data_IF_550386707352
#
_entry.id   IF_550386707352
#
_cell.length_a   1.000
_cell.length_b   1.000
_cell.length_c   1.000
_cell.angle_alpha   90.00
_cell.angle_beta   90.00
_cell.angle_gamma   90.00
#
_symmetry.space_group_name_H-M   'P 1'
#
loop_
_entity.id
_entity.type
_entity.pdbx_description
1 polymer ?
#
# COMPACT_ATOMS: atom_id res chain seq x y z
N UNK A 1 19.79 -26.84 4.87
CA UNK A 1 19.79 -25.88 4.64
C UNK A 1 18.45 -25.36 3.90
N UNK A 2 18.49 -25.27 2.79
CA UNK A 2 17.39 -25.07 1.72
C UNK A 2 16.01 -25.94 2.55
N UNK A 3 16.17 -27.08 2.89
CA UNK A 3 15.06 -28.00 3.06
C UNK A 3 14.18 -27.37 4.51
N UNK A 4 15.27 -26.78 5.59
CA UNK A 4 14.58 -25.89 6.76
C UNK A 4 13.80 -25.31 6.37
N UNK A 5 14.40 -24.40 4.96
CA UNK A 5 13.99 -22.88 4.74
C UNK A 5 12.35 -23.16 3.92
N UNK A 6 11.97 -24.52 3.59
CA UNK A 6 10.46 -24.92 2.96
C UNK A 6 10.30 -25.27 4.37
N UNK A 7 10.30 -26.06 5.03
CA UNK A 7 9.51 -26.41 6.12
C UNK A 7 9.25 -25.41 7.24
N UNK A 8 9.96 -24.48 7.08
CA UNK A 8 9.51 -22.70 7.50
C UNK A 8 8.45 -22.47 6.97
N UNK A 9 8.27 -22.36 5.48
CA UNK A 9 7.55 -21.68 4.85
C UNK A 9 6.38 -22.29 4.63
N UNK A 10 6.78 -23.36 4.63
CA UNK A 10 5.04 -24.60 4.77
C UNK A 10 4.56 -24.34 6.24
N UNK A 11 5.07 -23.75 7.49
CA UNK A 11 4.16 -23.55 8.81
C UNK A 11 3.59 -22.01 8.28
N UNK A 12 3.74 -21.44 7.57
CA UNK A 12 3.22 -20.14 7.55
C UNK A 12 1.60 -19.94 7.01
N UNK A 13 0.99 -19.34 7.91
CA UNK A 13 -0.48 -18.98 7.40
C UNK A 13 -1.04 -18.38 6.04
N UNK A 14 -1.79 -18.49 6.08
CA UNK A 14 -2.75 -18.31 4.81
C UNK A 14 -3.48 -16.50 4.74
N UNK A 15 -2.00 -16.11 5.38
CA UNK A 15 -2.59 -14.15 5.67
C UNK A 15 -1.96 -13.49 4.84
N UNK A 16 -2.26 -12.13 4.77
CA UNK A 16 -1.69 -11.27 3.49
C UNK A 16 -0.26 -10.86 4.83
N UNK A 17 0.92 -10.31 4.44
CA UNK A 17 1.97 -9.64 5.70
C UNK A 17 2.59 -9.32 4.38
N UNK A 18 4.08 -9.30 5.21
CA UNK A 18 5.25 -8.54 4.07
C UNK A 18 6.35 -10.00 4.45
N UNK A 19 7.49 -10.02 3.89
CA UNK A 19 8.62 -11.02 3.79
C UNK A 19 9.88 -10.46 3.74
N UNK A 20 11.06 -11.30 4.27
CA UNK A 20 12.35 -10.29 4.92
C UNK A 20 13.14 -11.13 4.54
N UNK A 21 13.98 -11.47 3.20
CA UNK A 21 14.70 -12.07 2.91
C UNK A 21 15.83 -11.80 3.32
N UNK A 22 16.93 -12.64 4.29
CA UNK A 22 18.04 -12.85 4.49
C UNK A 22 18.97 -13.42 4.31
N UNK A 23 20.27 -12.35 4.27
CA UNK A 23 21.66 -13.58 3.78
C UNK A 23 22.75 -14.02 4.89
N UNK A 24 23.62 -14.54 4.83
CA UNK A 24 24.52 -15.19 5.67
C UNK A 24 25.08 -14.33 7.03
N UNK A 25 24.68 -13.16 6.57
CA UNK A 25 25.29 -11.87 7.58
C UNK A 25 24.11 -11.14 8.14
N UNK A 26 22.49 -12.05 8.29
CA UNK A 26 21.29 -11.44 8.85
C UNK A 26 20.79 -10.04 8.03
N UNK A 27 21.49 -9.70 6.73
CA UNK A 27 21.26 -8.24 6.35
C UNK A 27 20.27 -8.88 5.41
N UNK A 28 19.26 -7.94 5.45
CA UNK A 28 17.86 -7.45 4.77
C UNK A 28 18.18 -7.70 3.01
N UNK A 29 18.28 -8.69 2.44
CA UNK A 29 18.48 -8.38 1.14
C UNK A 29 17.22 -8.83 0.04
N UNK A 30 15.97 -8.39 0.45
CA UNK A 30 14.93 -8.72 -0.44
C UNK A 30 13.45 -8.31 0.77
N UNK A 31 12.66 -7.47 0.52
CA UNK A 31 11.43 -7.11 1.22
C UNK A 31 10.43 -7.56 -0.19
N UNK A 32 9.36 -8.58 0.29
CA UNK A 32 7.62 -8.50 -0.42
C UNK A 32 7.12 -8.55 0.40
N UNK A 33 5.78 -8.73 -0.78
CA UNK A 33 4.15 -8.34 0.21
C UNK A 33 3.74 -10.30 -0.34
N UNK A 34 2.49 -10.40 0.37
CA UNK A 34 2.08 -11.69 -0.61
C UNK A 34 0.68 -11.12 0.35
N UNK A 35 -0.38 -11.67 -0.59
CA UNK A 35 -1.86 -11.90 -0.08
C UNK A 35 -2.10 -13.25 0.66
N UNK A 36 -1.17 -14.46 0.74
CA UNK A 36 -1.00 -15.52 1.29
C UNK A 36 0.67 -15.82 1.21
N UNK A 37 1.18 -15.31 2.71
CA UNK A 37 2.54 -15.71 2.91
C UNK A 37 2.85 -17.24 2.79
N UNK A 38 2.53 -17.82 3.53
CA UNK A 38 2.55 -19.74 2.86
C UNK A 38 2.46 -19.82 1.36
N UNK A 39 1.91 -19.04 0.27
CA UNK A 39 2.03 -20.00 -0.66
C UNK A 39 3.15 -18.98 -1.58
N UNK A 40 3.18 -17.25 -1.41
CA UNK A 40 4.34 -16.53 -1.83
C UNK A 40 5.69 -17.39 -1.33
N UNK A 41 6.06 -17.10 -0.01
CA UNK A 41 7.26 -17.73 0.38
C UNK A 41 7.92 -19.18 -0.14
N UNK A 42 6.98 -20.18 0.23
CA UNK A 42 7.05 -21.45 -0.52
C UNK A 42 7.76 -21.58 -2.01
N UNK A 43 6.65 -20.69 -2.58
CA UNK A 43 7.28 -20.41 -4.08
C UNK A 43 8.78 -20.11 -4.40
N UNK A 44 9.56 -19.49 -3.58
CA UNK A 44 10.98 -19.44 -3.35
C UNK A 44 11.74 -20.64 -3.30
N UNK A 45 11.40 -21.56 -2.46
CA UNK A 45 11.70 -22.84 -2.57
C UNK A 45 11.66 -24.23 -2.84
N UNK A 46 10.36 -23.80 -4.02
CA UNK A 46 9.92 -25.04 -4.87
C UNK A 46 11.32 -25.36 -6.17
N UNK A 47 11.58 -26.27 -6.46
CA UNK A 47 12.34 -26.50 -7.34
C UNK A 47 11.69 -25.94 -8.63
N UNK A 48 11.77 -25.02 -9.28
CA UNK A 48 11.02 -24.33 -10.37
C UNK A 48 12.27 -23.99 -11.61
N UNK A 49 11.92 -24.56 -12.64
CA UNK A 49 12.28 -24.18 -13.86
C UNK A 49 12.15 -22.91 -14.46
N UNK A 50 10.87 -22.64 -14.08
CA UNK A 50 10.23 -21.01 -14.33
C UNK A 50 10.73 -20.10 -13.35
N UNK A 51 11.24 -19.65 -12.61
CA UNK A 51 12.15 -18.48 -11.94
C UNK A 51 12.88 -18.04 -13.04
N UNK A 52 13.25 -16.63 -12.25
CA UNK A 52 13.77 -15.99 -13.99
C UNK A 52 15.27 -15.91 -13.18
N UNK A 53 16.16 -15.46 -13.90
CA UNK A 53 17.63 -15.21 -13.68
C UNK A 53 18.09 -14.08 -12.12
N UNK A 54 17.27 -13.15 -12.18
CA UNK A 54 17.32 -12.39 -11.01
C UNK A 54 16.75 -13.23 -9.58
N UNK A 55 15.41 -13.97 -9.64
CA UNK A 55 15.22 -14.75 -9.03
C UNK A 55 15.97 -16.33 -8.16
N UNK A 56 16.64 -16.43 -9.12
CA UNK A 56 17.44 -17.36 -9.08
C UNK A 56 18.29 -17.20 -8.11
N UNK A 57 19.28 -15.76 -8.53
CA UNK A 57 20.52 -15.60 -7.57
C UNK A 57 19.90 -14.83 -6.33
N UNK A 58 18.54 -14.20 -6.26
CA UNK A 58 18.29 -13.95 -5.02
C UNK A 58 18.11 -15.17 -3.80
N UNK A 59 17.41 -16.96 -4.33
CA UNK A 59 17.44 -17.88 -3.60
C UNK A 59 18.58 -18.74 -3.43
N UNK A 60 19.67 -18.17 -3.82
CA UNK A 60 20.85 -18.68 -3.92
C UNK A 60 21.46 -17.98 -2.57
N UNK A 61 21.39 -16.98 -2.16
CA UNK A 61 21.68 -15.54 -1.63
C UNK A 61 20.68 -16.50 0.19
N UNK A 62 19.92 -16.44 -0.07
CA UNK A 62 18.72 -16.28 1.24
C UNK A 62 19.27 -17.75 2.14
N UNK A 63 19.81 -16.94 3.13
CA UNK A 63 19.71 -18.26 4.59
C UNK A 63 18.46 -18.15 5.20
N UNK A 64 17.90 -17.38 5.73
CA UNK A 64 17.07 -17.01 6.60
C UNK A 64 15.92 -16.11 5.99
N UNK A 65 14.60 -15.97 6.58
CA UNK A 65 13.37 -15.01 6.25
C UNK A 65 12.88 -14.87 7.27
N UNK A 66 12.08 -13.83 7.41
CA UNK A 66 11.43 -13.45 8.58
C UNK A 66 9.85 -12.78 7.71
N UNK A 67 8.74 -13.21 8.45
CA UNK A 67 7.82 -12.30 8.41
C UNK A 67 7.00 -11.51 9.00
N UNK A 68 6.27 -10.24 8.71
CA UNK A 68 5.61 -9.19 9.13
C UNK A 68 3.70 -9.63 8.71
N UNK A 69 2.47 -10.03 9.79
CA UNK A 69 1.74 -10.30 9.43
C UNK A 69 0.86 -9.21 9.32
N UNK A 70 -0.53 -8.79 8.43
CA UNK A 70 -1.46 -7.83 8.51
C UNK A 70 -2.36 -8.22 8.10
N UNK A 71 -3.50 -7.37 8.83
CA UNK A 71 -5.10 -7.62 8.60
C UNK A 71 -5.39 -7.81 6.75
N UNK A 72 -5.04 -6.44 6.33
CA UNK A 72 -5.09 -6.55 4.59
C UNK A 72 -3.84 -6.71 3.80
N UNK A 73 -4.68 -6.49 2.54
CA UNK A 73 -3.25 -6.90 1.64
C UNK A 73 -3.12 -5.13 1.40
N UNK A 74 -3.49 -4.20 1.70
CA UNK A 74 -3.21 -2.73 1.48
C UNK A 74 -2.59 -2.49 2.64
N UNK A 75 -2.76 -2.91 4.04
CA UNK A 75 -1.61 -2.86 5.00
C UNK A 75 0.11 -3.42 4.31
N UNK A 76 -0.41 -5.01 4.05
CA UNK A 76 0.91 -4.81 3.54
C UNK A 76 1.83 -4.40 2.43
N UNK A 77 1.02 -3.80 1.32
CA UNK A 77 1.33 -2.97 0.24
C UNK A 77 2.25 -1.60 1.16
N UNK A 78 1.40 -1.30 2.18
CA UNK A 78 1.95 0.13 2.70
C UNK A 78 3.53 -0.07 3.35
N UNK A 79 3.22 -1.08 4.26
CA UNK A 79 4.27 -1.93 5.15
C UNK A 79 5.52 -2.12 4.29
N UNK A 80 5.40 -3.13 3.01
CA UNK A 80 6.33 -3.06 1.95
C UNK A 80 7.36 -2.02 2.15
N UNK A 81 6.74 -1.16 1.46
CA UNK A 81 6.86 0.35 0.65
C UNK A 81 8.11 0.64 1.80
N UNK A 82 7.44 0.83 3.48
CA UNK A 82 8.35 1.32 4.28
C UNK A 82 9.33 0.82 4.35
N UNK A 83 9.50 -0.79 4.43
CA UNK A 83 10.22 -1.60 4.97
C UNK A 83 11.27 -1.71 4.10
N UNK A 84 10.99 -1.30 2.59
CA UNK A 84 11.35 -0.84 1.08
C UNK A 84 12.27 0.23 1.74
N UNK A 85 11.82 1.20 1.99
CA UNK A 85 12.61 2.46 2.21
C UNK A 85 14.08 2.45 3.18
N UNK A 86 12.82 2.27 4.57
CA UNK A 86 14.16 1.81 5.71
C UNK A 86 15.25 0.99 5.07
N UNK A 87 14.99 -0.05 4.76
CA UNK A 87 16.10 -1.25 4.92
C UNK A 87 17.03 -0.69 3.31
N UNK A 88 16.55 -0.43 2.35
CA UNK A 88 16.73 -0.29 0.57
C UNK A 88 17.54 -1.76 0.31
N UNK A 89 16.74 -3.06 0.39
CA UNK A 89 17.24 -4.08 -0.09
C UNK A 89 17.97 -3.94 -1.52
N UNK A 90 19.15 -4.29 -1.53
CA UNK A 90 20.13 -5.19 -2.83
C UNK A 90 18.88 -5.45 -3.85
N UNK A 91 18.16 -6.48 -3.80
CA UNK A 91 17.22 -7.27 -4.93
C UNK A 91 16.33 -6.56 -4.99
N UNK A 92 15.41 -5.67 -4.10
CA UNK A 92 14.57 -4.64 -4.52
C UNK A 92 14.90 -3.97 -5.50
N UNK A 93 16.06 -3.12 -5.76
CA UNK A 93 16.56 -2.12 -6.58
C UNK A 93 16.77 -2.97 -7.60
N UNK A 94 17.37 -4.19 -7.77
CA UNK A 94 18.13 -5.18 -9.17
C UNK A 94 16.71 -5.65 -10.13
N UNK A 95 15.66 -5.69 -8.94
CA UNK A 95 14.32 -6.62 -9.58
C UNK A 95 13.24 -5.78 -10.37
N UNK A 96 13.13 -4.59 -10.11
CA UNK A 96 12.39 -3.58 -10.12
C UNK A 96 13.14 -2.55 -11.02
N UNK A 97 12.86 -2.01 -12.09
CA UNK A 97 13.66 -0.98 -12.82
C UNK A 97 12.74 0.14 -11.88
N UNK A 98 13.60 1.11 -12.09
CA UNK A 98 13.51 2.43 -10.82
C UNK A 98 12.20 2.86 -11.71
N UNK A 99 12.10 3.27 -12.75
CA UNK A 99 10.83 3.45 -13.51
C UNK A 99 9.50 3.19 -13.57
N UNK A 100 9.38 1.70 -12.87
CA UNK A 100 8.27 1.65 -12.49
C UNK A 100 7.58 1.65 -11.00
N UNK A 101 8.33 2.07 -10.31
CA UNK A 101 7.69 2.89 -8.92
C UNK A 101 6.64 3.77 -8.97
N UNK A 102 6.27 3.82 -8.06
CA UNK A 102 5.20 5.30 -8.06
C UNK A 102 4.83 5.83 -6.76
N UNK A 103 4.65 6.92 -6.42
CA UNK A 103 5.04 7.99 -5.36
C UNK A 103 3.85 8.17 -4.71
N UNK A 104 3.37 8.72 -3.49
CA UNK A 104 2.04 9.41 -3.55
C UNK A 104 2.54 10.90 -2.68
N UNK A 105 2.46 11.76 -2.96
CA UNK A 105 2.67 13.24 -2.49
C UNK A 105 1.37 13.70 -2.12
N UNK A 106 1.73 14.40 -0.75
CA UNK A 106 -0.13 14.82 -0.10
C UNK A 106 0.84 16.32 0.19
N UNK A 107 0.44 17.54 -0.54
CA UNK A 107 0.83 18.45 -0.33
C UNK A 107 -0.72 19.67 0.22
N UNK A 108 -0.35 20.15 0.94
CA UNK A 108 -1.38 21.76 1.06
C UNK A 108 -0.84 23.09 -0.01
N UNK A 109 -1.51 23.30 -0.93
CA UNK A 109 -1.61 24.13 -1.74
C UNK A 109 -2.43 25.54 -1.30
N UNK A 110 -2.26 26.50 -1.46
CA UNK A 110 -3.63 27.49 -0.99
C UNK A 110 -4.82 27.50 -0.23
N UNK A 111 -4.50 26.72 0.75
CA UNK A 111 -5.54 25.91 1.83
C UNK A 111 -6.33 25.10 1.02
N UNK A 112 -6.01 24.18 -0.17
CA UNK A 112 -6.23 22.64 -0.53
C UNK A 112 -5.55 21.97 -0.82
N UNK A 113 -6.13 20.98 0.08
CA UNK A 113 -5.15 19.68 0.26
C UNK A 113 -5.38 18.84 -1.21
N UNK A 114 -3.87 18.02 -1.99
CA UNK A 114 -3.83 17.81 -2.94
C UNK A 114 -3.14 16.13 -2.76
N UNK A 115 -3.54 15.33 -3.39
CA UNK A 115 -3.03 14.05 -3.59
C UNK A 115 -2.44 13.65 -4.75
N UNK A 116 -1.25 14.01 -5.62
CA UNK A 116 -0.35 13.46 -6.50
C UNK A 116 0.27 12.14 -6.39
N UNK A 117 0.59 11.45 -7.68
CA UNK A 117 1.25 10.05 -8.12
C UNK A 117 2.51 10.58 -8.80
N UNK A 118 3.60 10.96 -8.55
CA UNK A 118 4.56 10.81 -8.73
C UNK A 118 5.42 9.41 -9.00
N UNK A 119 6.21 9.61 -10.62
CA UNK A 119 7.27 8.68 -10.66
C UNK A 119 8.55 8.88 -10.01
N UNK A 120 9.22 10.12 -9.59
CA UNK A 120 10.12 10.56 -8.53
C UNK A 120 9.35 11.05 -7.32
N UNK A 121 10.18 10.46 -6.38
CA UNK A 121 9.95 11.01 -5.20
C UNK A 121 10.35 12.54 -4.66
N UNK A 122 9.65 13.55 -4.19
CA UNK A 122 9.97 14.75 -4.09
C UNK A 122 10.63 14.86 -2.51
N UNK A 123 10.92 15.82 -2.41
CA UNK A 123 11.87 15.26 -0.76
C UNK A 123 11.06 15.79 0.57
N UNK A 124 9.80 15.90 0.38
CA UNK A 124 8.90 16.21 1.42
C UNK A 124 7.45 15.26 1.26
N UNK A 125 6.69 15.33 2.32
CA UNK A 125 5.80 14.52 2.31
C UNK A 125 5.04 13.65 0.82
N UNK A 126 5.88 12.92 1.12
CA UNK A 126 6.59 11.53 -0.23
C UNK A 126 6.36 10.28 0.40
N UNK A 127 5.28 9.38 -0.03
CA UNK A 127 5.08 8.33 0.67
C UNK A 127 5.42 7.16 -1.14
N UNK A 128 6.11 6.05 -0.54
CA UNK A 128 6.50 4.70 -1.32
C UNK A 128 8.25 4.53 -1.55
N UNK A 129 8.39 3.80 -2.24
CA UNK A 129 8.45 3.29 -3.64
C UNK A 129 6.84 2.22 -3.69
N UNK A 130 6.07 2.55 -4.18
CA UNK A 130 4.92 1.66 -4.76
C UNK A 130 4.98 1.17 -5.72
N UNK A 131 5.05 -0.63 -5.89
CA UNK A 131 5.03 -1.06 -6.82
C UNK A 131 3.99 -1.55 -7.84
N UNK A 132 2.34 -0.82 -7.63
CA UNK A 132 1.97 -1.23 -7.96
C UNK A 132 0.92 -0.37 -8.09
N UNK A 133 1.05 0.65 -9.80
CA UNK A 133 0.28 1.94 -9.94
C UNK A 133 -1.03 2.01 -9.59
N UNK A 134 -1.50 0.79 -10.74
CA UNK A 134 -2.86 0.62 -10.91
C UNK A 134 -3.91 1.04 -9.29
N UNK A 135 -2.97 -0.13 -8.34
CA UNK A 135 -3.56 -0.02 -6.97
C UNK A 135 -4.12 1.48 -6.58
N UNK A 136 -2.52 2.06 -6.50
CA UNK A 136 -2.29 3.52 -6.34
C UNK A 136 -3.62 4.52 -7.01
N UNK A 137 -3.59 4.29 -8.37
CA UNK A 137 -4.65 5.01 -9.02
C UNK A 137 -6.13 4.96 -8.36
N UNK A 138 -6.69 3.63 -7.91
CA UNK A 138 -7.72 3.53 -7.25
C UNK A 138 -7.72 3.93 -5.74
N UNK A 139 -6.50 3.90 -4.84
CA UNK A 139 -6.44 4.07 -3.79
C UNK A 139 -6.84 5.94 -3.79
N UNK A 140 -6.19 6.65 -4.14
CA UNK A 140 -6.18 8.42 -5.03
C UNK A 140 -7.73 8.51 -4.78
N UNK A 141 -8.37 8.00 -6.28
CA UNK A 141 -9.62 8.30 -6.99
C UNK A 141 -10.70 8.14 -5.35
N UNK A 142 -10.43 7.07 -4.91
CA UNK A 142 -11.14 6.75 -3.27
C UNK A 142 -10.76 7.70 -2.17
N UNK A 143 -9.61 8.13 -1.94
CA UNK A 143 -9.13 9.30 -1.04
C UNK A 143 -9.49 10.70 -1.11
N UNK A 144 -8.86 10.87 -2.85
CA UNK A 144 -10.12 12.70 -3.46
C UNK A 144 -11.47 12.41 -2.75
N UNK A 145 -12.25 11.43 -3.22
CA UNK A 145 -13.65 11.02 -3.06
C UNK A 145 -14.26 11.54 -1.41
N UNK A 146 -13.25 10.40 -0.73
CA UNK A 146 -13.76 10.64 0.75
C UNK A 146 -13.66 12.26 1.39
N UNK A 147 -12.28 12.82 1.18
CA UNK A 147 -11.56 14.13 1.52
C UNK A 147 -12.43 15.81 0.28
N UNK A 148 -13.20 15.17 -0.23
CA UNK A 148 -13.95 16.25 -1.37
C UNK A 148 -12.60 17.20 -2.29
N UNK A 149 -11.59 16.05 -2.72
CA UNK A 149 -10.29 16.63 -3.08
C UNK A 149 -10.50 17.15 -4.48
N UNK A 150 -11.32 16.59 -5.36
CA UNK A 150 -11.08 16.87 -7.14
C UNK A 150 -12.81 17.80 -7.02
N UNK A 151 -12.56 19.31 -7.77
CA UNK A 151 -13.67 19.32 -7.71
C UNK A 151 -14.18 19.05 -8.84
N UNK A 152 -15.12 18.45 -8.64
CA UNK A 152 -15.85 17.46 -9.47
C UNK A 152 -17.01 18.43 -10.71
N UNK A 153 -17.22 19.52 -10.46
CA UNK A 153 -17.43 20.02 -11.96
C UNK A 153 -17.40 21.63 -11.53
N UNK A 154 -17.18 22.36 -12.30
CA UNK A 154 -17.25 24.42 -12.66
C UNK A 154 -18.24 25.18 -11.69
N UNK A 155 -19.82 23.62 -11.23
CA UNK A 155 -20.90 24.15 -10.63
C UNK A 155 -21.04 24.12 -9.19
N UNK A 156 -19.66 23.47 -8.37
CA UNK A 156 -19.01 23.32 -7.52
C UNK A 156 -18.43 24.39 -6.45
N UNK A 157 -17.90 25.09 -6.95
CA UNK A 157 -16.92 26.44 -6.85
C UNK A 157 -17.96 27.56 -6.13
N UNK A 158 -19.43 27.40 -6.34
CA UNK A 158 -19.82 28.27 -6.40
C UNK A 158 -20.57 27.97 -4.96
N UNK A 159 -20.72 26.53 -4.43
CA UNK A 159 -21.81 26.40 -3.39
C UNK A 159 -20.50 25.38 -2.53
N UNK A 160 -19.30 25.51 -2.47
CA UNK A 160 -18.67 25.20 -1.57
C UNK A 160 -18.98 25.79 -0.23
N UNK A 161 -19.96 24.75 0.79
CA UNK A 161 -19.85 25.01 1.97
C UNK A 161 -18.55 24.68 2.89
N UNK A 162 -17.61 26.20 3.65
CA UNK A 162 -16.79 26.54 3.97
C UNK A 162 -16.73 24.97 4.84
N UNK A 163 -15.98 23.77 4.62
CA UNK A 163 -15.72 22.68 5.03
C UNK A 163 -15.13 22.82 6.53
N UNK A 164 -15.83 22.80 7.37
CA UNK A 164 -15.11 23.21 8.88
C UNK A 164 -14.42 22.64 9.23
N UNK A 165 -13.61 21.35 8.94
CA UNK A 165 -12.52 20.65 9.07
C UNK A 165 -11.35 21.23 8.64
N UNK A 166 -10.06 21.92 9.37
CA UNK A 166 -9.30 22.36 8.79
C UNK A 166 -8.49 21.49 8.11
N UNK A 167 -7.77 21.77 6.98
CA UNK A 167 -7.06 21.24 5.88
C UNK A 167 -5.74 20.65 6.47
N UNK A 168 -5.44 21.37 7.95
CA UNK A 168 -4.27 20.47 8.31
C UNK A 168 -4.39 19.00 9.21
N UNK A 169 -5.73 19.03 9.69
CA UNK A 169 -6.37 17.69 9.84
C UNK A 169 -6.49 16.61 9.13
N UNK A 170 -6.78 16.65 7.86
CA UNK A 170 -6.74 16.13 6.61
C UNK A 170 -5.46 15.59 6.51
N UNK A 171 -4.86 16.11 6.25
CA UNK A 171 -2.95 15.92 5.59
C UNK A 171 -2.49 15.26 6.88
N UNK A 172 -2.77 15.54 8.07
CA UNK A 172 -2.28 14.46 9.22
C UNK A 172 -3.09 12.83 9.08
N UNK A 173 -4.12 13.26 8.88
CA UNK A 173 -4.77 11.56 8.65
C UNK A 173 -4.22 10.85 7.32
N UNK A 174 -4.36 11.67 6.40
CA UNK A 174 -3.62 11.11 5.54
C UNK A 174 -1.95 10.58 5.36
N UNK A 175 -1.26 11.17 6.38
CA UNK A 175 -0.01 11.02 6.84
C UNK A 175 0.27 9.72 7.30
N UNK A 176 -0.84 9.51 8.52
CA UNK A 176 -0.94 8.25 9.57
C UNK A 176 -1.17 7.16 8.52
N UNK A 177 -2.60 7.28 7.93
CA UNK A 177 -3.09 6.36 6.89
C UNK A 177 -1.54 5.85 5.83
N UNK A 178 -0.94 6.46 5.59
CA UNK A 178 0.13 6.17 4.70
C UNK A 178 1.51 5.92 5.47
N UNK A 179 2.03 5.99 6.62
CA UNK A 179 2.80 5.81 7.47
C UNK A 179 2.08 4.49 8.61
N UNK A 180 0.52 3.74 8.34
CA UNK A 180 0.09 2.52 8.34
C UNK A 180 -0.18 2.85 10.07
N UNK A 181 -0.60 4.06 10.78
CA UNK A 181 -0.82 4.48 11.95
C UNK A 181 -2.16 4.81 12.28
N UNK A 182 -3.02 5.20 11.07
CA UNK A 182 -4.44 5.74 11.14
C UNK A 182 -5.35 4.86 10.29
N UNK A 183 -6.25 4.58 10.86
CA UNK A 183 -7.49 3.93 10.32
C UNK A 183 -8.53 5.21 9.65
N UNK A 184 -8.35 6.43 9.81
CA UNK A 184 -9.49 7.71 9.49
C UNK A 184 -10.37 7.55 8.00
N UNK A 185 -9.30 7.66 7.09
CA UNK A 185 -9.69 7.01 5.56
C UNK A 185 -10.98 6.12 5.55
N UNK A 186 -11.07 5.05 6.62
CA UNK A 186 -11.49 3.98 6.59
C UNK A 186 -12.77 4.34 6.99
N UNK A 187 -12.59 4.93 8.03
CA UNK A 187 -14.27 5.04 8.92
C UNK A 187 -15.01 6.28 8.45
N UNK A 188 -14.17 7.62 7.52
CA UNK A 188 -15.00 8.22 6.78
C UNK A 188 -15.76 7.98 6.11
N UNK A 189 -15.24 6.92 5.12
CA UNK A 189 -16.10 5.87 4.12
C UNK A 189 -17.25 5.34 4.85
N UNK A 190 -16.80 4.27 5.73
CA UNK A 190 -17.84 3.99 6.80
C UNK A 190 -19.02 4.57 6.93
N UNK A 191 -18.76 5.91 7.48
CA UNK A 191 -19.69 6.78 8.13
C UNK A 191 -20.48 7.32 6.80
N UNK A 192 -20.16 8.00 5.71
CA UNK A 192 -20.61 8.06 4.23
C UNK A 192 -21.42 7.33 3.42
N UNK A 193 -21.09 6.17 3.67
CA UNK A 193 -22.05 4.82 3.30
C UNK A 193 -23.39 4.85 3.84
N UNK A 194 -23.49 5.12 5.14
CA UNK A 194 -24.52 4.58 6.29
C UNK A 194 -25.20 5.85 5.97
N UNK A 195 -24.68 7.29 5.72
CA UNK A 195 -25.32 8.63 5.68
C UNK A 195 -26.20 8.45 4.42
N UNK A 196 -25.36 7.93 3.41
CA UNK A 196 -25.99 7.38 1.97
C UNK A 196 -26.69 6.51 1.80
N UNK A 197 -27.07 5.76 3.36
CA UNK A 197 -28.30 4.32 2.80
C UNK A 197 -29.43 5.03 3.64
N UNK A 198 -28.98 5.46 4.94
CA UNK A 198 -30.14 6.23 5.46
C UNK A 198 -30.81 7.17 4.51
N UNK A 199 -30.23 8.27 3.78
CA UNK A 199 -30.51 9.07 2.62
C UNK A 199 -31.35 8.22 1.71
N UNK A 200 -31.33 7.22 1.58
CA UNK A 200 -32.26 6.15 0.20
C UNK A 200 -31.47 5.80 -0.65
N UNK A 201 -30.09 6.62 -1.18
CA UNK A 201 -29.09 7.02 -2.15
C UNK A 201 -28.47 5.36 -2.43
N UNK A 202 -29.48 4.70 -2.42
CA UNK A 202 -28.43 3.01 -2.61
C UNK A 202 -27.44 2.77 -3.18
N UNK A 203 -28.01 3.51 -4.92
CA UNK A 203 -26.41 3.47 -6.07
C UNK A 203 -24.99 3.98 -5.32
N UNK A 204 -25.15 5.19 -4.50
CA UNK A 204 -24.19 5.89 -4.06
C UNK A 204 -23.30 5.16 -2.54
N UNK A 205 -24.26 4.15 -2.35
CA UNK A 205 -24.12 3.76 -0.79
C UNK A 205 -23.12 2.02 -1.37
N UNK A 206 -23.72 1.85 -2.45
CA UNK A 206 -23.23 0.29 -2.97
C UNK A 206 -21.99 0.67 -3.71
N UNK A 207 -22.03 2.08 -4.39
CA UNK A 207 -20.00 2.27 -4.85
C UNK A 207 -19.17 2.70 -3.25
N UNK A 208 -20.17 3.15 -2.45
CA UNK A 208 -18.99 3.18 -1.39
C UNK A 208 -18.65 2.52 -0.71
N UNK A 209 -19.46 0.96 -0.23
CA UNK A 209 -19.09 0.00 -0.13
C UNK A 209 -18.48 -1.23 -0.54
N UNK A 210 -18.25 -0.86 -1.98
CA UNK A 210 -17.01 -1.34 -3.35
C UNK A 210 -15.90 -0.73 -2.46
N UNK A 211 -15.29 0.98 -2.48
CA UNK A 211 -14.71 1.36 -1.93
C UNK A 211 -14.08 0.93 -0.97
N UNK A 212 -14.66 0.95 -0.02
CA UNK A 212 -14.49 0.50 1.34
C UNK A 212 -14.14 -1.07 1.47
N UNK A 213 -14.82 -2.28 0.61
CA UNK A 213 -14.27 -3.05 0.74
C UNK A 213 -13.09 -3.36 0.20
N UNK A 214 -12.30 -2.17 -0.79
CA UNK A 214 -10.98 -1.81 -1.53
C UNK A 214 -10.23 -1.69 -0.16
N UNK A 215 -10.45 -0.72 0.76
CA UNK A 215 -9.63 -0.22 1.63
C UNK A 215 -9.52 -1.51 2.91
N UNK A 216 -10.70 -2.18 3.08
CA UNK A 216 -10.43 -3.30 4.45
C UNK A 216 -9.89 -4.79 3.84
N UNK A 217 -9.90 -5.05 2.49
CA UNK A 217 -9.00 -6.75 1.79
C UNK A 217 -7.39 -6.43 1.36
#
# INVERSE_FOLDING_TARGET
MKEYLKEKARQLPLTPGVYLMKDATDTIIYVGKAKKLKNRVSSYFINSHQHSRKTMRLVKQIIDFDVLHTDTELDALLLECQLIQQYRPRYNRQMNAYEQYSYVSVAVNERQLEIKLLNIPTKENCFGPYSIRRKLNRLKIILDSIYDLVPTNYWHQTFQKESAIPTELFQQELFDFFHNQGREPIKRIAQQMQEAAEKQAFEKAAKLKEDWLFLTR
#
